data_IF_050780205302
#
_entry.id   IF_050780205302
#
_cell.length_a   1.000
_cell.length_b   1.000
_cell.length_c   1.000
_cell.angle_alpha   90.00
_cell.angle_beta   90.00
_cell.angle_gamma   90.00
#
_symmetry.space_group_name_H-M   'P 1'
#
loop_
_entity.id
_entity.type
_entity.pdbx_description
1 polymer ?
#
# COMPACT_ATOMS: atom_id res chain seq x y z
N UNK A 1 13.23 5.39 17.57
CA UNK A 1 13.37 6.44 17.33
C UNK A 1 13.44 6.82 15.70
N UNK A 2 12.42 6.52 15.31
CA UNK A 2 12.04 6.78 13.36
C UNK A 2 12.04 7.65 12.51
N UNK A 3 12.98 7.66 11.76
CA UNK A 3 13.40 9.28 11.27
C UNK A 3 12.03 8.80 10.14
N UNK A 4 10.83 9.96 9.50
CA UNK A 4 11.08 9.60 8.21
C UNK A 4 11.68 10.62 7.54
N UNK A 5 12.48 10.58 6.65
CA UNK A 5 13.50 11.34 6.02
C UNK A 5 13.03 11.82 4.32
N UNK A 6 13.11 12.84 3.71
CA UNK A 6 12.19 13.18 2.78
C UNK A 6 12.27 15.01 2.38
N UNK A 7 13.16 14.90 0.97
CA UNK A 7 13.24 16.26 0.93
C UNK A 7 13.27 16.45 -0.61
N UNK A 8 12.44 17.48 -1.46
CA UNK A 8 13.44 17.87 -2.64
C UNK A 8 12.74 19.70 -2.46
N UNK A 9 13.72 20.35 -3.15
CA UNK A 9 13.60 21.92 -3.64
C UNK A 9 14.25 21.98 -4.98
N UNK A 10 13.82 22.93 -5.52
CA UNK A 10 14.56 23.39 -6.97
C UNK A 10 15.84 24.28 -6.88
N UNK A 11 16.20 24.37 -8.82
CA UNK A 11 17.85 24.82 -9.09
C UNK A 11 18.00 26.21 -9.25
N UNK A 12 19.09 26.28 -8.13
CA UNK A 12 20.08 27.25 -8.84
C UNK A 12 21.74 26.71 -9.38
N UNK A 13 21.58 27.15 -10.54
CA UNK A 13 23.62 27.57 -10.60
C UNK A 13 24.66 28.11 -10.13
N UNK A 14 25.55 27.47 -9.79
CA UNK A 14 26.77 27.97 -9.68
C UNK A 14 27.59 26.90 -9.88
N UNK A 15 28.72 26.86 -9.79
CA UNK A 15 30.16 26.23 -9.61
C UNK A 15 30.96 26.36 -8.72
N UNK A 16 32.05 25.28 -8.44
CA UNK A 16 32.77 25.83 -7.68
C UNK A 16 33.54 24.47 -6.38
N UNK A 17 34.97 23.85 -7.00
CA UNK A 17 35.51 22.52 -6.44
C UNK A 17 35.79 22.47 -4.67
N UNK A 18 35.94 22.00 -4.43
CA UNK A 18 37.23 20.81 -3.46
C UNK A 18 37.29 20.08 -2.26
N UNK A 19 38.29 19.34 -2.03
CA UNK A 19 38.64 18.39 -1.96
C UNK A 19 38.63 16.89 -0.57
N UNK A 20 38.99 15.78 -0.54
CA UNK A 20 38.53 15.06 0.56
C UNK A 20 39.41 14.99 1.82
N UNK A 21 38.96 15.46 2.81
CA UNK A 21 39.39 14.93 4.50
C UNK A 21 39.73 13.68 4.68
N UNK A 22 41.09 13.80 5.38
CA UNK A 22 41.31 12.16 5.96
C UNK A 22 40.47 11.63 6.85
N UNK A 23 40.57 10.19 6.82
CA UNK A 23 40.83 9.32 8.14
C UNK A 23 41.43 9.16 9.30
N UNK A 24 40.79 9.19 10.29
CA UNK A 24 42.03 8.26 11.27
C UNK A 24 41.18 7.69 11.95
N UNK A 25 41.75 6.52 12.39
CA UNK A 25 41.52 4.75 13.12
C UNK A 25 41.99 5.15 14.25
N UNK A 26 42.08 4.30 14.96
CA UNK A 26 42.42 3.80 16.34
C UNK A 26 41.95 4.54 17.79
N UNK A 27 41.08 3.35 18.41
CA UNK A 27 41.56 2.07 18.90
C UNK A 27 40.98 1.75 19.95
N UNK A 28 41.24 0.56 20.35
CA UNK A 28 40.80 -0.68 21.01
C UNK A 28 40.85 -1.07 22.45
N UNK A 29 40.56 -1.41 23.27
CA UNK A 29 40.60 -2.00 24.99
C UNK A 29 39.29 -2.22 25.70
N UNK A 30 38.62 -3.04 25.94
CA UNK A 30 39.03 -4.17 26.78
C UNK A 30 37.92 -5.10 27.46
N UNK A 31 37.45 -6.17 27.67
CA UNK A 31 36.78 -6.99 28.12
C UNK A 31 37.21 -7.32 29.57
N UNK A 32 36.39 -7.75 30.49
CA UNK A 32 36.53 -8.26 31.68
C UNK A 32 35.19 -8.45 32.39
N UNK A 33 34.23 -9.11 32.64
CA UNK A 33 33.98 -10.63 33.11
C UNK A 33 33.47 -10.65 34.61
N UNK A 34 32.38 -10.94 34.77
CA UNK A 34 31.33 -11.71 36.04
C UNK A 34 32.03 -11.95 37.09
N UNK A 35 31.35 -12.13 38.65
CA UNK A 35 30.88 -13.30 38.89
C UNK A 35 29.15 -13.59 38.96
N UNK A 36 28.63 -14.54 39.39
CA UNK A 36 27.30 -14.46 39.72
C UNK A 36 27.21 -15.01 41.31
N UNK A 37 25.72 -14.62 42.15
CA UNK A 37 25.78 -15.40 42.81
C UNK A 37 23.73 -15.09 43.11
N UNK A 38 23.42 -16.80 43.41
CA UNK A 38 21.71 -17.06 43.47
C UNK A 38 20.97 -16.38 44.28
N UNK A 39 19.41 -16.46 43.90
CA UNK A 39 18.14 -17.53 44.67
C UNK A 39 17.78 -17.53 45.50
N UNK A 40 16.48 -16.70 45.88
CA UNK A 40 15.70 -17.45 46.76
C UNK A 40 14.39 -16.95 46.50
N UNK A 41 13.19 -18.06 46.74
CA UNK A 41 12.10 -18.43 46.04
C UNK A 41 11.12 -17.87 47.28
N UNK A 42 9.67 -17.93 46.96
CA UNK A 42 8.58 -17.86 47.85
C UNK A 42 8.36 -16.32 48.06
N UNK A 43 6.87 -16.19 48.42
CA UNK A 43 5.66 -16.77 48.53
C UNK A 43 4.47 -15.65 48.95
N UNK A 44 3.21 -15.46 47.88
CA UNK A 44 2.27 -15.22 48.30
C UNK A 44 1.13 -14.75 46.78
N UNK A 45 -0.10 -15.45 47.03
CA UNK A 45 -1.11 -16.00 46.02
C UNK A 45 -2.12 -14.76 46.33
N UNK A 46 -2.97 -14.38 45.28
CA UNK A 46 -4.07 -13.94 45.05
C UNK A 46 -4.68 -12.62 45.43
N UNK A 47 -5.03 -11.44 44.80
CA UNK A 47 -6.69 -11.68 44.37
C UNK A 47 -6.56 -10.62 43.31
N UNK A 48 -7.60 -10.66 42.41
CA UNK A 48 -8.48 -9.45 41.87
C UNK A 48 -8.11 -8.73 40.80
N UNK A 49 -9.21 -8.60 39.58
CA UNK A 49 -10.13 -8.10 38.74
C UNK A 49 -9.32 -8.15 37.37
N UNK A 50 -9.70 -8.97 36.52
CA UNK A 50 -10.35 -8.33 35.35
C UNK A 50 -10.52 -6.79 34.97
N UNK A 51 -9.71 -5.97 34.48
CA UNK A 51 -10.01 -4.95 33.94
C UNK A 51 -8.99 -4.54 33.18
N UNK A 52 -9.41 -4.26 32.08
CA UNK A 52 -9.22 -3.74 30.43
C UNK A 52 -8.31 -2.89 30.52
N UNK A 53 -7.32 -2.25 31.41
CA UNK A 53 -6.70 -1.23 31.56
C UNK A 53 -5.70 -0.65 29.46
N UNK A 54 -6.54 -0.01 29.40
CA UNK A 54 -6.39 0.82 28.18
C UNK A 54 -5.14 1.72 28.57
N UNK A 55 -4.22 1.19 28.19
CA UNK A 55 -2.77 2.17 28.58
C UNK A 55 -2.52 2.99 27.34
N UNK A 56 -3.66 4.01 27.97
CA UNK A 56 -2.91 5.41 26.89
C UNK A 56 -1.34 5.73 27.16
N UNK A 57 -0.89 4.86 25.94
CA UNK A 57 0.48 5.11 25.88
C UNK A 57 0.49 6.31 25.21
N UNK A 58 0.88 7.18 25.01
CA UNK A 58 1.35 7.93 24.09
C UNK A 58 2.29 7.67 23.21
N UNK A 59 1.50 7.27 22.13
CA UNK A 59 1.96 6.64 20.81
C UNK A 59 1.63 7.58 19.60
N UNK A 60 2.75 7.76 19.27
CA UNK A 60 2.56 8.61 18.05
C UNK A 60 1.57 7.52 17.01
N UNK A 61 0.30 8.70 16.73
CA UNK A 61 -0.90 7.94 15.76
C UNK A 61 -0.32 7.55 14.87
N UNK A 62 0.14 6.44 14.77
CA UNK A 62 0.23 5.35 13.41
C UNK A 62 -1.17 5.18 12.65
N UNK A 63 -1.14 6.23 11.48
CA UNK A 63 -2.28 6.86 10.80
C UNK A 63 -2.62 5.19 10.57
N UNK A 64 -3.90 4.83 11.04
CA UNK A 64 -4.83 3.78 10.75
C UNK A 64 -5.30 4.05 9.82
N UNK A 65 -4.88 3.61 8.16
CA UNK A 65 -5.81 3.85 7.32
C UNK A 65 -7.30 3.09 6.69
N UNK A 66 -7.02 1.80 7.57
CA UNK A 66 -7.87 0.23 7.72
C UNK A 66 -8.22 0.22 8.79
N UNK A 67 -9.36 1.08 9.97
CA UNK A 67 -9.48 0.64 11.42
C UNK A 67 -10.50 -0.63 11.35
N UNK A 68 -10.67 -0.94 10.42
CA UNK A 68 -12.23 -2.02 10.69
C UNK A 68 -11.45 -2.92 9.86
N UNK A 69 -11.31 -4.66 10.33
CA UNK A 69 -11.66 -6.14 9.29
C UNK A 69 -12.45 -5.88 8.72
N UNK A 70 -12.80 -6.20 7.28
CA UNK A 70 -13.85 -6.46 6.82
C UNK A 70 -14.77 -7.67 7.04
N UNK A 71 -15.54 -8.40 6.80
CA UNK A 71 -16.76 -9.61 6.83
C UNK A 71 -15.96 -10.07 5.37
N UNK A 72 -15.33 -11.27 5.51
CA UNK A 72 -14.85 -11.84 4.98
C UNK A 72 -15.84 -12.86 4.28
N UNK A 73 -15.93 -12.90 2.58
CA UNK A 73 -16.77 -13.99 2.07
C UNK A 73 -15.77 -14.51 0.68
N UNK A 74 -15.96 -15.45 0.97
CA UNK A 74 -15.19 -16.72 0.26
C UNK A 74 -15.80 -16.70 -1.40
N UNK A 75 -14.76 -16.36 -2.62
CA UNK A 75 -15.57 -16.96 -3.65
C UNK A 75 -14.69 -17.37 -4.70
N UNK A 76 -15.54 -18.89 -5.14
CA UNK A 76 -14.83 -19.88 -5.82
C UNK A 76 -13.98 -19.58 -7.46
N UNK A 77 -13.43 -20.11 -7.69
CA UNK A 77 -12.46 -19.80 -8.81
C UNK A 77 -13.59 -20.04 -10.05
N UNK A 78 -12.86 -20.10 -10.84
CA UNK A 78 -13.54 -20.64 -12.65
C UNK A 78 -14.33 -18.95 -13.08
N UNK A 79 -13.66 -17.81 -12.95
CA UNK A 79 -14.59 -16.27 -13.75
C UNK A 79 -15.90 -16.08 -12.71
N UNK A 80 -15.72 -16.75 -11.00
CA UNK A 80 -16.71 -16.26 -10.38
C UNK A 80 -16.99 -14.84 -10.41
N UNK A 81 -17.90 -13.98 -10.32
CA UNK A 81 -17.90 -12.46 -9.92
C UNK A 81 -19.11 -11.78 -8.57
N UNK A 82 -18.17 -11.53 -7.81
CA UNK A 82 -19.35 -11.17 -6.45
C UNK A 82 -19.02 -9.87 -6.78
N UNK A 83 -20.66 -9.17 -7.01
CA UNK A 83 -21.03 -7.85 -6.77
C UNK A 83 -21.42 -7.19 -5.66
N UNK A 84 -20.66 -5.99 -4.99
CA UNK A 84 -20.82 -5.25 -3.95
C UNK A 84 -21.60 -3.85 -4.53
N UNK A 85 -23.03 -3.86 -4.01
CA UNK A 85 -23.88 -2.48 -4.23
C UNK A 85 -23.06 -1.65 -2.96
N UNK A 86 -22.87 -0.66 -3.53
CA UNK A 86 -22.66 0.63 -2.46
C UNK A 86 -23.45 1.85 -2.64
N UNK A 87 -23.91 2.12 -1.16
CA UNK A 87 -24.86 2.68 -0.56
C UNK A 87 -24.88 4.42 -1.24
N UNK A 88 -25.46 5.03 -1.74
CA UNK A 88 -25.92 6.14 -2.61
C UNK A 88 -24.90 7.48 -1.78
N UNK A 89 -24.56 7.13 -0.31
CA UNK A 89 -24.11 7.92 0.68
C UNK A 89 -22.41 7.54 0.43
N UNK A 90 -22.14 6.58 0.32
CA UNK A 90 -20.63 6.38 -0.15
C UNK A 90 -20.32 6.88 -1.40
N UNK A 91 -18.90 7.42 -0.29
CA UNK A 91 -17.63 8.24 -1.25
C UNK A 91 -16.64 7.33 -1.49
N UNK A 92 -16.39 6.41 -0.71
CA UNK A 92 -15.04 5.70 -0.46
C UNK A 92 -15.77 3.86 -0.36
N UNK A 93 -14.65 3.23 -0.91
CA UNK A 93 -14.73 1.94 -0.44
C UNK A 93 -13.38 1.10 -0.20
N UNK A 94 -13.43 0.39 1.18
CA UNK A 94 -11.96 -0.47 1.06
C UNK A 94 -12.32 -1.97 0.68
N UNK A 95 -11.02 -2.24 0.11
CA UNK A 95 -11.36 -4.10 -0.21
C UNK A 95 -10.03 -4.53 0.03
N UNK A 96 -10.52 -5.87 0.22
CA UNK A 96 -9.33 -6.40 0.75
C UNK A 96 -9.19 -8.03 0.12
N UNK A 97 -8.40 -8.62 -0.52
CA UNK A 97 -8.18 -9.66 -1.15
C UNK A 97 -7.24 -10.83 -0.74
N UNK A 98 -7.10 -11.43 -0.11
CA UNK A 98 -6.16 -12.75 0.06
C UNK A 98 -6.91 -14.32 -0.38
N UNK A 99 -5.45 -14.69 -0.60
CA UNK A 99 -5.50 -16.75 -0.92
C UNK A 99 -5.10 -17.04 0.77
N UNK A 100 -5.48 -18.68 0.87
CA UNK A 100 -5.40 -19.65 1.62
C UNK A 100 -3.69 -19.62 1.18
N UNK A 101 -2.59 -19.31 0.74
CA UNK A 101 -1.51 -19.71 0.27
C UNK A 101 -0.90 -19.58 -0.73
N UNK A 102 -2.05 -20.02 -1.78
CA UNK A 102 -2.02 -19.95 -3.36
C UNK A 102 -1.70 -18.67 -3.86
N UNK A 103 -1.29 -18.81 -5.25
CA UNK A 103 -1.16 -17.67 -6.16
C UNK A 103 -2.46 -16.87 -6.01
N UNK A 104 -2.12 -15.70 -5.67
CA UNK A 104 -3.87 -14.99 -6.33
C UNK A 104 -3.89 -13.68 -7.35
N UNK A 105 -4.61 -14.45 -8.57
CA UNK A 105 -4.68 -13.78 -9.17
C UNK A 105 -6.61 -13.63 -9.37
N UNK A 106 -6.95 -11.80 -9.22
CA UNK A 106 -8.06 -11.47 -9.33
C UNK A 106 -8.32 -9.91 -9.98
N UNK A 107 -9.37 -9.63 -10.25
CA UNK A 107 -9.44 -8.27 -10.81
C UNK A 107 -10.21 -7.87 -9.94
N UNK A 108 -10.36 -6.33 -9.66
CA UNK A 108 -11.79 -5.38 -8.85
C UNK A 108 -11.96 -4.32 -9.77
N UNK A 109 -13.33 -4.18 -10.33
CA UNK A 109 -14.01 -3.29 -11.24
C UNK A 109 -14.65 -2.08 -10.20
N UNK A 110 -14.64 -0.94 -10.82
CA UNK A 110 -15.63 -0.11 -10.14
C UNK A 110 -16.26 0.10 -11.17
N UNK A 111 -17.87 0.00 -11.09
CA UNK A 111 -18.96 0.49 -11.92
C UNK A 111 -19.78 1.15 -11.50
N UNK A 112 -19.93 2.60 -12.15
CA UNK A 112 -21.15 3.88 -12.12
C UNK A 112 -21.94 3.72 -13.58
N UNK A 113 -22.68 3.05 -13.45
CA UNK A 113 -23.96 2.94 -14.17
C UNK A 113 -23.51 1.59 -14.92
N UNK A 114 -24.00 1.38 -16.09
CA UNK A 114 -24.16 0.93 -16.54
C UNK A 114 -22.72 0.06 -18.07
N UNK A 115 -22.50 1.46 -18.31
CA UNK A 115 -21.53 1.54 -19.49
C UNK A 115 -20.29 2.11 -18.99
N UNK A 116 -20.09 2.20 -17.91
CA UNK A 116 -18.82 3.03 -17.70
C UNK A 116 -18.03 2.37 -16.48
N UNK A 117 -16.99 1.85 -16.58
CA UNK A 117 -15.93 1.46 -15.74
C UNK A 117 -14.88 2.60 -15.64
N UNK A 118 -15.18 2.88 -13.93
CA UNK A 118 -14.26 3.92 -13.55
C UNK A 118 -12.78 3.43 -12.76
N UNK A 119 -12.92 2.00 -12.42
CA UNK A 119 -11.27 2.09 -11.80
C UNK A 119 -11.42 0.33 -12.23
N UNK A 120 -10.16 -0.09 -12.62
CA UNK A 120 -10.02 -1.14 -12.73
C UNK A 120 -8.53 -1.80 -11.98
N UNK A 121 -8.80 -2.65 -11.28
CA UNK A 121 -7.39 -2.93 -10.45
C UNK A 121 -7.39 -4.92 -10.86
N UNK A 122 -6.03 -4.76 -11.82
CA UNK A 122 -5.82 -6.33 -11.85
C UNK A 122 -4.47 -7.03 -10.77
N UNK A 123 -4.74 -7.70 -10.17
CA UNK A 123 -3.88 -8.44 -9.00
C UNK A 123 -3.88 -9.46 -9.28
N UNK A 124 -2.15 -9.62 -9.33
CA UNK A 124 -1.47 -10.82 -8.89
C UNK A 124 -0.49 -10.80 -8.80
N UNK A 125 -0.37 -12.29 -7.78
CA UNK A 125 0.20 -11.88 -6.83
C UNK A 125 1.02 -13.59 -6.34
N UNK A 126 2.35 -13.82 -6.26
CA UNK A 126 2.43 -15.57 -6.14
C UNK A 126 2.10 -15.86 -4.65
N UNK A 127 1.78 -15.72 -3.47
CA UNK A 127 1.13 -15.62 -2.54
C UNK A 127 0.42 -14.53 -1.63
N UNK A 128 -0.80 -15.27 -2.08
CA UNK A 128 -1.69 -14.07 -1.37
C UNK A 128 -2.23 -14.10 0.16
N UNK A 129 -1.54 -15.44 1.01
CA UNK A 129 -1.46 -15.33 2.08
C UNK A 129 -0.78 -14.01 2.99
N UNK A 130 0.49 -14.65 2.45
CA UNK A 130 1.78 -13.96 2.96
C UNK A 130 1.08 -12.51 2.24
N UNK A 131 0.89 -11.60 1.24
CA UNK A 131 0.91 -10.59 0.88
C UNK A 131 -0.92 -9.80 0.57
N UNK A 132 -1.40 -10.25 1.61
CA UNK A 132 -2.79 -9.47 1.02
C UNK A 132 -2.86 -8.73 0.50
N UNK A 133 -3.65 -8.04 -0.41
CA UNK A 133 -4.05 -6.78 -1.06
C UNK A 133 -4.98 -6.25 -0.49
N UNK A 134 -4.43 -4.88 0.05
CA UNK A 134 -5.55 -3.76 0.53
C UNK A 134 -5.40 -2.67 -0.18
N UNK A 135 -6.26 -2.32 -0.55
CA UNK A 135 -6.82 -0.81 -1.03
C UNK A 135 -8.09 -0.15 -0.64
N UNK A 136 -7.81 1.12 -0.88
CA UNK A 136 -8.54 2.06 -0.55
C UNK A 136 -8.63 3.33 -2.05
N UNK A 137 -10.09 2.74 -2.30
CA UNK A 137 -10.68 4.00 -3.48
C UNK A 137 -11.27 4.67 -3.08
N UNK A 138 -11.71 6.32 -3.94
CA UNK A 138 -12.45 7.30 -4.10
C UNK A 138 -13.73 7.32 -4.94
N UNK A 139 -14.47 7.14 -4.80
CA UNK A 139 -15.05 7.48 -5.97
C UNK A 139 -16.78 8.77 -6.18
N UNK A 140 -17.08 8.89 -6.55
CA UNK A 140 -18.03 10.20 -6.81
C UNK A 140 -19.62 9.59 -6.22
N UNK A 141 -20.57 9.88 -5.26
CA UNK A 141 -21.64 9.45 -4.52
C UNK A 141 -22.76 9.62 -5.91
N UNK A 142 -22.40 8.56 -6.56
CA UNK A 142 -23.34 8.24 -7.91
C UNK A 142 -23.61 6.63 -7.96
N UNK A 143 -24.16 6.03 -6.48
CA UNK A 143 -24.35 4.70 -6.32
C UNK A 143 -23.57 3.74 -7.10
N UNK A 144 -22.22 3.65 -6.93
CA UNK A 144 -21.43 2.59 -7.79
C UNK A 144 -21.50 1.12 -7.36
N UNK A 145 -21.18 0.41 -8.27
CA UNK A 145 -21.34 -1.28 -7.73
C UNK A 145 -19.49 -1.80 -8.15
N UNK A 146 -18.98 -2.13 -7.17
CA UNK A 146 -17.76 -3.33 -7.45
C UNK A 146 -17.88 -4.26 -7.53
N UNK A 147 -17.00 -4.71 -8.57
CA UNK A 147 -17.10 -6.32 -8.95
C UNK A 147 -15.92 -6.64 -8.74
N UNK A 148 -15.63 -8.00 -7.53
CA UNK A 148 -14.72 -8.43 -7.63
C UNK A 148 -15.05 -9.38 -8.34
N UNK A 149 -13.95 -10.28 -9.07
CA UNK A 149 -13.57 -11.39 -10.37
C UNK A 149 -12.64 -12.17 -9.64
N UNK A 150 -12.95 -13.61 -9.59
CA UNK A 150 -11.88 -14.19 -9.82
C UNK A 150 -10.89 -14.56 -11.31
N UNK A 151 -9.85 -15.22 -11.29
CA UNK A 151 -9.16 -15.89 -12.39
C UNK A 151 -9.91 -17.04 -12.95
N UNK A 152 -9.94 -17.35 -14.49
CA UNK A 152 -10.32 -18.62 -14.83
C UNK A 152 -9.83 -19.62 -14.30
N UNK A 153 -9.06 -19.76 -13.29
CA UNK A 153 -8.72 -20.81 -12.50
C UNK A 153 -9.86 -21.47 -11.50
N UNK A 154 -10.47 -22.66 -11.47
CA UNK A 154 -11.00 -23.37 -10.80
C UNK A 154 -10.72 -23.29 -9.03
N UNK A 155 -9.82 -23.57 -9.17
CA UNK A 155 -8.59 -23.89 -8.68
C UNK A 155 -8.02 -22.94 -7.38
N UNK A 156 -8.23 -21.90 -7.47
CA UNK A 156 -7.60 -20.52 -7.30
C UNK A 156 -9.08 -19.78 -6.53
N UNK A 157 -9.59 -20.55 -5.54
CA UNK A 157 -10.19 -19.42 -4.57
C UNK A 157 -10.14 -18.57 -3.72
N UNK A 158 -10.61 -16.97 -3.87
CA UNK A 158 -10.51 -15.91 -3.16
C UNK A 158 -11.46 -15.53 -2.17
N UNK A 159 -10.71 -14.95 -1.08
CA UNK A 159 -11.27 -14.60 0.14
C UNK A 159 -11.03 -13.10 0.43
N UNK A 160 -12.58 -12.24 -0.31
CA UNK A 160 -12.10 -11.02 -0.39
C UNK A 160 -13.34 -10.55 0.80
N UNK A 161 -13.12 -9.42 1.45
CA UNK A 161 -14.00 -8.29 2.41
C UNK A 161 -13.82 -7.13 1.31
N UNK A 162 -14.56 -6.20 2.06
CA UNK A 162 -15.65 -5.10 1.24
C UNK A 162 -16.10 -4.58 2.38
N UNK A 163 -15.47 -3.08 2.67
CA UNK A 163 -16.00 -2.37 3.77
C UNK A 163 -16.06 -0.92 3.13
N UNK A 164 -17.63 -0.56 3.45
CA UNK A 164 -17.82 1.08 3.00
C UNK A 164 -17.69 1.93 4.58
N UNK A 165 -16.95 2.83 4.23
CA UNK A 165 -16.65 3.71 6.14
C UNK A 165 -17.92 4.80 5.71
N UNK A 166 -18.70 4.62 6.76
CA UNK A 166 -19.72 5.69 7.04
C UNK A 166 -18.85 7.36 6.89
N UNK A 167 -19.98 8.41 6.76
CA UNK A 167 -19.00 9.36 5.56
C UNK A 167 -18.01 10.33 6.98
N UNK A 168 -19.05 10.05 8.19
CA UNK A 168 -17.48 11.04 8.95
C UNK A 168 -16.06 10.06 9.07
N UNK A 169 -16.09 8.55 9.29
CA UNK A 169 -14.78 8.00 8.85
C UNK A 169 -14.04 7.97 7.77
N UNK A 170 -15.15 8.25 6.57
CA UNK A 170 -14.42 8.64 5.20
C UNK A 170 -13.63 9.69 5.08
N UNK A 171 -13.93 10.59 5.60
CA UNK A 171 -13.81 12.02 6.23
C UNK A 171 -12.46 11.92 6.44
N UNK A 172 -12.07 11.46 8.01
CA UNK A 172 -10.73 10.95 8.70
C UNK A 172 -9.89 10.53 7.77
N UNK A 173 -10.25 9.73 6.83
CA UNK A 173 -9.55 8.87 5.82
C UNK A 173 -9.08 9.64 5.43
N UNK A 174 -9.84 10.60 4.61
CA UNK A 174 -9.13 11.89 3.39
C UNK A 174 -7.83 12.30 4.18
N UNK A 175 -8.43 12.98 5.41
CA UNK A 175 -7.50 13.81 6.02
C UNK A 175 -6.71 13.24 6.24
N UNK A 176 -6.03 11.46 6.95
CA UNK A 176 -5.23 10.86 6.96
C UNK A 176 -4.47 11.13 5.58
N UNK A 177 -4.90 10.41 4.87
CA UNK A 177 -4.41 10.64 3.16
C UNK A 177 -3.81 11.87 2.85
N UNK A 178 -4.51 12.73 2.73
CA UNK A 178 -4.01 14.50 2.80
C UNK A 178 -2.60 14.65 3.31
N UNK A 179 -3.18 14.16 5.30
CA UNK A 179 -1.81 14.53 5.66
C UNK A 179 -0.31 13.55 5.15
N UNK A 180 -0.92 12.55 4.84
CA UNK A 180 0.68 11.51 4.44
C UNK A 180 0.98 12.29 3.03
N UNK A 181 0.42 12.64 2.41
CA UNK A 181 0.67 13.42 0.88
C UNK A 181 1.37 14.12 1.29
N UNK A 182 1.20 15.46 2.30
CA UNK A 182 1.58 16.91 2.71
C UNK A 182 3.18 16.39 3.39
N UNK A 183 2.54 15.26 4.43
CA UNK A 183 4.38 15.00 4.93
C UNK A 183 4.82 14.37 4.52
N UNK A 184 4.98 13.31 3.22
CA UNK A 184 5.58 12.36 2.70
C UNK A 184 6.16 13.49 1.41
N UNK A 185 7.67 13.51 1.31
CA UNK A 185 8.53 14.23 0.54
C UNK A 185 8.69 13.89 -0.42
N UNK A 186 9.62 14.62 -0.86
CA UNK A 186 9.20 15.05 -2.63
C UNK A 186 10.63 13.90 -3.15
N UNK A 187 11.71 13.15 -2.48
CA UNK A 187 12.52 12.34 -3.33
C UNK A 187 10.82 10.65 -3.11
N UNK A 188 10.19 10.99 -2.52
CA UNK A 188 9.13 9.49 -2.32
C UNK A 188 8.36 10.31 -3.62
N UNK A 189 7.72 11.47 -3.77
CA UNK A 189 7.01 11.79 -4.42
C UNK A 189 7.67 12.36 -6.11
N UNK A 190 7.37 11.15 -6.54
CA UNK A 190 7.91 10.98 -8.48
C UNK A 190 6.45 11.07 -9.15
N UNK A 191 6.91 12.53 -9.50
CA UNK A 191 6.19 12.70 -11.09
C UNK A 191 6.53 11.49 -12.41
N UNK A 192 5.61 10.60 -12.60
CA UNK A 192 5.92 9.88 -13.82
C UNK A 192 5.26 10.02 -14.91
N UNK A 193 5.88 10.39 -16.13
CA UNK A 193 5.57 10.66 -17.51
C UNK A 193 5.07 9.54 -17.86
N UNK A 194 3.84 9.86 -18.73
CA UNK A 194 2.82 8.64 -19.52
C UNK A 194 3.91 8.45 -21.35
N UNK A 195 3.79 7.27 -21.68
CA UNK A 195 4.53 7.34 -22.92
C UNK A 195 3.87 7.82 -24.20
N UNK A 196 4.53 8.01 -24.99
CA UNK A 196 4.46 8.62 -26.21
C UNK A 196 2.73 8.22 -27.02
N UNK A 197 1.66 8.81 -27.38
CA UNK A 197 0.73 8.39 -28.45
C UNK A 197 1.29 7.07 -28.86
N UNK A 198 2.52 7.04 -29.89
CA UNK A 198 2.99 6.19 -30.66
C UNK A 198 3.23 5.08 -29.65
N UNK A 199 2.93 4.59 -28.66
CA UNK A 199 3.06 3.37 -28.39
C UNK A 199 4.13 2.81 -27.76
N UNK A 200 4.74 4.18 -27.03
CA UNK A 200 6.27 3.31 -26.11
C UNK A 200 6.09 3.58 -24.55
N UNK A 201 6.50 3.09 -23.96
CA UNK A 201 6.50 2.49 -22.55
C UNK A 201 6.53 3.63 -21.17
N UNK A 202 5.65 4.39 -20.96
CA UNK A 202 6.23 5.53 -20.39
C UNK A 202 7.27 5.37 -19.61
N UNK A 203 7.73 6.40 -18.20
CA UNK A 203 8.72 6.65 -17.51
C UNK A 203 8.90 5.06 -16.36
N UNK A 204 9.51 4.94 -16.01
CA UNK A 204 9.81 3.59 -14.90
C UNK A 204 10.57 4.33 -14.10
N UNK A 205 9.69 4.13 -12.89
CA UNK A 205 9.75 4.45 -11.45
C UNK A 205 10.41 3.65 -10.49
N UNK A 206 11.43 3.76 -9.80
CA UNK A 206 11.49 2.66 -8.88
C UNK A 206 11.67 3.15 -7.45
N UNK A 207 11.61 2.47 -6.55
CA UNK A 207 11.82 2.84 -4.69
C UNK A 207 12.32 1.50 -4.49
N UNK A 208 13.34 1.75 -3.66
CA UNK A 208 13.83 0.28 -2.95
C UNK A 208 13.13 0.49 -1.70
N UNK A 209 12.87 -0.69 -0.87
CA UNK A 209 12.05 -1.04 0.17
C UNK A 209 12.93 -0.75 1.05
N UNK A 210 13.38 -0.46 2.27
CA UNK A 210 14.50 -0.98 3.03
C UNK A 210 13.84 -2.32 3.83
N UNK A 211 14.64 -2.82 4.01
CA UNK A 211 14.95 -4.21 4.73
C UNK A 211 14.10 -4.74 5.94
N UNK A 212 13.76 -3.27 6.75
CA UNK A 212 13.26 -3.19 7.63
C UNK A 212 11.24 -2.64 7.66
N UNK A 213 11.37 -2.54 6.45
CA UNK A 213 10.10 -2.15 6.01
C UNK A 213 8.88 -3.33 5.82
N UNK A 214 7.87 -3.87 6.64
CA UNK A 214 7.07 -4.42 6.01
C UNK A 214 5.91 -4.29 5.32
N UNK A 215 5.41 -3.17 5.18
CA UNK A 215 4.10 -2.82 3.98
C UNK A 215 4.81 -1.50 3.63
N UNK A 216 4.42 -1.25 2.73
CA UNK A 216 4.61 -0.39 1.43
C UNK A 216 3.55 0.34 1.29
N UNK A 217 3.36 1.53 1.94
CA UNK A 217 2.01 2.63 1.58
C UNK A 217 2.49 3.09 0.02
N UNK A 218 0.74 3.10 -0.58
CA UNK A 218 1.11 3.40 -2.25
C UNK A 218 0.13 4.49 -2.14
N UNK A 219 0.21 5.87 -2.86
CA UNK A 219 -0.58 6.58 -3.26
C UNK A 219 -0.50 7.14 -4.43
N UNK A 220 -1.32 7.32 -5.65
CA UNK A 220 -1.54 7.46 -6.72
C UNK A 220 -2.46 8.62 -7.27
N UNK A 221 -2.29 8.92 -8.10
CA UNK A 221 -3.40 10.61 -8.51
C UNK A 221 -2.98 10.64 -10.15
N UNK A 222 -3.61 11.25 -10.91
CA UNK A 222 -3.43 12.11 -12.07
C UNK A 222 -3.03 13.91 -11.75
N UNK A 223 -2.06 14.45 -11.95
CA UNK A 223 -1.80 15.88 -12.02
C UNK A 223 -3.27 16.98 -12.77
N UNK A 224 -3.55 16.09 -14.10
CA UNK A 224 -4.15 16.34 -14.93
C UNK A 224 -5.92 16.51 -14.35
N UNK A 225 -6.60 16.69 -13.31
CA UNK A 225 -7.39 16.60 -12.34
C UNK A 225 -9.03 16.81 -13.40
N UNK A 226 -9.58 15.42 -13.62
CA UNK A 226 -11.04 15.29 -13.75
C UNK A 226 -10.45 15.28 -15.51
N UNK A 227 -9.22 15.60 -16.22
CA UNK A 227 -9.17 15.24 -18.06
C UNK A 227 -9.25 14.16 -18.28
N UNK A 228 -8.06 13.53 -17.86
CA UNK A 228 -8.05 12.07 -18.06
C UNK A 228 -7.52 10.89 -17.39
N UNK A 229 -8.37 10.03 -17.82
CA UNK A 229 -7.89 8.56 -16.75
C UNK A 229 -6.64 8.63 -16.60
N UNK A 230 -5.82 7.73 -15.75
CA UNK A 230 -4.43 6.94 -15.84
C UNK A 230 -4.39 5.54 -15.84
N UNK A 231 -3.51 4.78 -16.10
CA UNK A 231 -3.14 3.58 -16.59
C UNK A 231 -2.03 3.25 -15.64
N UNK A 232 -1.41 2.72 -14.74
CA UNK A 232 -0.16 2.13 -13.99
C UNK A 232 -0.06 1.38 -13.78
N UNK A 233 0.97 0.46 -14.26
CA UNK A 233 1.41 -0.69 -13.82
C UNK A 233 2.39 -0.89 -12.83
N UNK A 234 1.82 -1.66 -11.69
CA UNK A 234 2.89 -1.19 -11.05
C UNK A 234 3.31 -2.97 -10.55
N UNK A 235 4.87 -2.71 -10.45
CA UNK A 235 5.43 -4.32 -9.86
C UNK A 235 5.96 -4.40 -8.95
N UNK A 236 5.99 -5.07 -8.04
CA UNK A 236 6.87 -5.56 -6.79
C UNK A 236 7.89 -6.88 -7.11
N UNK A 237 9.02 -6.34 -6.87
CA UNK A 237 10.16 -6.92 -7.68
C UNK A 237 10.77 -7.58 -5.80
N UNK A 238 11.32 -8.86 -5.80
CA UNK A 238 12.15 -8.94 -5.06
C UNK A 238 13.35 -9.82 -5.41
N UNK A 239 14.63 -9.30 -5.45
CA UNK A 239 16.41 -9.79 -5.93
C UNK A 239 15.66 -9.16 -7.73
N UNK A 240 17.04 -9.66 -8.82
CA UNK A 240 16.83 -9.08 -9.72
C UNK A 240 16.18 -9.67 -10.72
N UNK A 241 15.31 -8.49 -11.37
CA UNK A 241 14.10 -8.53 -11.94
C UNK A 241 13.31 -9.57 -11.64
N UNK A 242 12.86 -10.67 -10.57
CA UNK A 242 12.12 -11.29 -10.28
C UNK A 242 10.79 -10.44 -9.54
N UNK A 243 9.79 -10.93 -10.01
CA UNK A 243 8.41 -9.97 -9.97
C UNK A 243 7.81 -10.75 -9.17
N UNK A 244 7.25 -10.70 -8.17
CA UNK A 244 6.50 -11.75 -7.21
C UNK A 244 5.15 -10.87 -7.23
N UNK A 245 4.71 -10.16 -7.46
CA UNK A 245 3.58 -8.74 -7.41
C UNK A 245 3.53 -8.70 -8.63
N UNK A 246 2.10 -8.18 -9.02
CA UNK A 246 1.86 -6.93 -9.96
C UNK A 246 0.66 -6.98 -10.35
N UNK A 247 0.66 -5.40 -10.18
CA UNK A 247 -1.04 -5.11 -10.19
C UNK A 247 -1.01 -4.06 -11.21
N UNK A 248 -2.25 -3.85 -12.11
CA UNK A 248 -2.32 -3.11 -13.34
C UNK A 248 -3.06 -2.19 -12.24
N UNK A 249 -3.18 -0.97 -12.70
CA UNK A 249 -4.06 -0.23 -12.08
C UNK A 249 -4.74 1.07 -13.20
N UNK A 250 -5.92 1.26 -14.02
CA UNK A 250 -7.08 1.91 -14.09
C UNK A 250 -7.38 2.98 -13.00
N UNK A 251 -7.48 3.93 -13.43
CA UNK A 251 -8.42 5.50 -12.63
C UNK A 251 -8.56 6.14 -13.17
N UNK A 252 -10.33 6.39 -13.31
CA UNK A 252 -10.57 7.08 -14.21
C UNK A 252 -10.72 9.09 -13.73
N UNK A 253 -9.60 9.55 -13.23
CA UNK A 253 -9.47 11.13 -13.00
C UNK A 253 -8.95 11.66 -11.92
N UNK A 254 -8.15 12.34 -11.92
CA UNK A 254 -7.33 12.94 -10.74
C UNK A 254 -7.91 13.46 -9.33
N UNK A 255 -9.57 13.54 -10.01
CA UNK A 255 -9.80 14.17 -8.14
C UNK A 255 -10.13 12.71 -7.06
N UNK A 256 -9.74 11.52 -7.33
CA UNK A 256 -9.96 10.39 -6.50
C UNK A 256 -8.33 10.11 -6.14
N UNK A 257 -8.33 10.14 -5.09
CA UNK A 257 -6.27 9.32 -5.35
C UNK A 257 -6.64 7.64 -5.00
N UNK A 258 -6.46 7.11 -5.86
CA UNK A 258 -6.51 5.98 -5.22
C UNK A 258 -5.21 5.42 -4.16
N UNK A 259 -5.04 4.48 -3.35
CA UNK A 259 -4.72 4.52 -2.04
C UNK A 259 -4.41 2.61 -2.18
N UNK A 260 -3.33 2.23 -1.90
CA UNK A 260 -3.11 1.13 -1.70
C UNK A 260 -2.00 0.45 -0.60
N UNK A 261 -2.19 -0.47 0.21
CA UNK A 261 -1.58 -1.02 0.43
C UNK A 261 -0.80 -2.43 0.33
N UNK A 262 0.84 -2.27 -0.01
CA UNK A 262 1.42 -3.44 -0.39
C UNK A 262 2.34 -4.36 0.29
N UNK A 263 2.21 -5.23 0.89
CA UNK A 263 3.60 -6.42 1.84
C UNK A 263 4.23 -6.28 1.10
N UNK A 264 5.40 -6.06 2.00
CA UNK A 264 6.82 -6.49 1.07
C UNK A 264 7.58 -7.16 2.40
N UNK A 265 7.24 -8.22 3.06
CA UNK A 265 7.57 -9.00 4.03
C UNK A 265 9.51 -9.18 3.52
N UNK A 266 10.05 -8.94 4.44
CA UNK A 266 11.57 -9.76 4.51
C UNK A 266 12.53 -8.27 3.34
N UNK A 267 13.91 -8.91 3.20
CA UNK A 267 14.78 -7.83 2.62
C UNK A 267 14.51 -8.06 0.96
N UNK A 268 15.00 -7.09 0.73
CA UNK A 268 15.64 -6.54 -1.13
C UNK A 268 14.27 -6.72 -1.87
N UNK A 269 13.31 -5.89 -1.41
CA UNK A 269 11.95 -5.00 -2.42
C UNK A 269 12.35 -3.80 -2.90
N UNK A 270 12.32 -3.80 -4.30
CA UNK A 270 11.32 -2.95 -5.05
C UNK A 270 10.42 -3.14 -5.76
N UNK A 271 10.26 -1.14 -5.40
CA UNK A 271 8.70 -1.34 -5.95
C UNK A 271 9.33 -0.73 -7.27
N UNK A 272 8.36 -0.80 -8.04
CA UNK A 272 8.36 0.11 -9.87
C UNK A 272 7.15 0.09 -9.92
N UNK A 273 7.07 1.54 -10.30
CA UNK A 273 5.63 2.16 -11.23
C UNK A 273 6.10 2.48 -13.07
N UNK A 274 5.04 2.15 -13.92
CA UNK A 274 5.16 2.06 -15.01
C UNK A 274 3.76 3.31 -15.07
N UNK A 275 4.46 4.45 -15.53
CA UNK A 275 2.91 4.93 -16.34
C UNK A 275 2.71 4.51 -17.88
N UNK A 276 1.25 3.50 -18.34
CA UNK A 276 0.99 3.15 -19.86
C UNK A 276 0.08 3.26 -20.18
N UNK A 277 0.21 3.58 -21.28
CA UNK A 277 -0.63 4.62 -22.12
C UNK A 277 -1.76 3.72 -22.97
N UNK A 278 -1.55 2.06 -23.02
CA UNK A 278 -2.41 1.28 -23.59
C UNK A 278 -1.62 0.10 -22.57
N UNK A 279 -2.79 -0.78 -22.27
CA UNK A 279 -2.84 -2.90 -22.18
C UNK A 279 -1.95 -3.17 -23.01
N UNK A 280 -0.68 -2.83 -22.79
CA UNK A 280 0.23 -4.37 -23.50
C UNK A 280 1.09 -5.21 -22.61
#
# INVERSE_FOLDING_TARGET
>A
MKFSLAATLCVISSAAAFAPVNVNSNNAFALKSTPQNEVDASTWAADLSDTSSSSVSSEEEHMNIFPVEPTWETVQGGKTVKTYKMPQWANRAQYFIKTNGRPLDAMAQLWVGPLRNVHTMQINNQNGALTPFKATMSFKKLAPTLKISTSEHLELPITCGVLVPKPENAAKLLANTEKLWKAASPEQKKLIQGGSTMGGGGAIRSWDVPDNVNEVQMMVWSKDVGKKSFRVKIEVLQGPNNRIQSYALQCGGGSQPYHCVIQTPGPGWIVRLQNQSLWR
#
